data_IF_538158952989
#
_entry.id   IF_538158952989
#
_cell.length_a   1.000
_cell.length_b   1.000
_cell.length_c   1.000
_cell.angle_alpha   90.00
_cell.angle_beta   90.00
_cell.angle_gamma   90.00
#
_symmetry.space_group_name_H-M   'P 1'
#
loop_
_entity.id
_entity.type
_entity.pdbx_description
1 polymer ?
#
# COMPACT_ATOMS: atom_id res chain seq x y z
N UNK A 1 -1.99 5.08 20.81
CA UNK A 1 -1.75 5.35 19.53
C UNK A 1 -0.63 6.21 19.50
N UNK A 2 0.76 5.88 19.08
CA UNK A 2 1.62 7.11 18.62
C UNK A 2 1.58 7.22 17.19
N UNK A 3 0.93 8.59 16.87
CA UNK A 3 0.79 8.98 15.41
C UNK A 3 1.86 10.38 15.22
N UNK A 4 2.53 9.78 14.21
CA UNK A 4 3.48 11.37 13.55
C UNK A 4 2.92 12.10 13.43
N UNK A 5 1.97 12.38 12.92
CA UNK A 5 0.59 13.02 12.48
C UNK A 5 -1.16 12.88 12.66
N UNK A 6 -1.92 13.93 13.85
CA UNK A 6 -2.93 13.10 13.57
C UNK A 6 -4.12 14.28 13.18
N UNK A 7 -4.81 13.50 11.94
CA UNK A 7 -5.72 14.82 11.72
C UNK A 7 -7.71 13.98 11.88
N UNK A 8 -7.84 14.90 13.12
CA UNK A 8 -9.22 14.13 14.04
C UNK A 8 -11.02 14.07 12.95
N UNK A 9 -11.62 13.76 12.78
CA UNK A 9 -12.82 13.46 12.46
C UNK A 9 -13.72 14.64 12.97
N UNK A 10 -14.29 15.17 12.54
CA UNK A 10 -15.51 14.75 11.90
C UNK A 10 -16.15 16.46 11.10
N UNK A 11 -15.44 16.98 10.40
CA UNK A 11 -16.15 18.68 10.00
C UNK A 11 -14.41 19.03 9.37
N UNK A 12 -13.90 18.16 8.65
CA UNK A 12 -12.65 18.90 7.69
C UNK A 12 -13.12 18.45 6.57
N UNK A 13 -13.51 19.03 5.57
CA UNK A 13 -13.68 18.80 4.23
C UNK A 13 -12.97 19.38 3.27
N UNK A 14 -11.49 19.90 3.59
CA UNK A 14 -11.04 20.74 2.70
C UNK A 14 -9.06 20.97 3.11
N UNK A 15 -8.69 19.61 4.03
CA UNK A 15 -7.07 19.61 4.12
C UNK A 15 -6.58 18.93 3.23
N UNK A 16 -5.69 19.54 3.23
CA UNK A 16 -4.53 19.19 1.93
C UNK A 16 -3.13 19.09 2.37
N UNK A 17 -2.81 17.27 2.71
CA UNK A 17 -1.53 16.86 3.53
C UNK A 17 -0.46 16.61 2.16
N UNK A 18 0.15 17.39 2.34
CA UNK A 18 0.79 17.96 0.43
C UNK A 18 2.31 18.09 0.60
N UNK A 19 3.54 16.64 0.38
CA UNK A 19 5.04 17.16 0.05
C UNK A 19 5.80 17.32 1.25
N UNK A 20 5.18 16.25 1.97
CA UNK A 20 5.77 16.27 3.08
C UNK A 20 6.42 14.69 3.62
N UNK A 21 7.81 15.05 4.62
CA UNK A 21 8.25 13.61 5.03
C UNK A 21 7.97 13.30 6.20
N UNK A 22 7.44 12.37 6.65
CA UNK A 22 6.51 12.29 8.08
C UNK A 22 7.21 10.42 8.41
N UNK A 23 8.27 10.32 9.57
CA UNK A 23 8.19 9.06 10.01
C UNK A 23 8.12 8.60 11.36
N UNK A 24 7.31 8.03 11.58
CA UNK A 24 6.75 7.78 13.31
C UNK A 24 7.91 6.28 13.38
N UNK A 25 9.09 7.27 14.14
CA UNK A 25 10.50 6.33 14.83
C UNK A 25 9.51 5.59 16.27
N UNK A 26 8.86 5.85 16.66
CA UNK A 26 8.10 4.75 17.96
C UNK A 26 8.58 3.32 17.94
N UNK A 27 9.65 3.29 18.98
CA UNK A 27 10.12 1.78 19.02
C UNK A 27 9.07 1.19 19.73
N UNK A 28 7.83 1.47 20.09
CA UNK A 28 6.36 0.75 20.54
C UNK A 28 5.49 0.17 19.10
N UNK A 29 5.69 -1.23 19.38
CA UNK A 29 5.32 -2.11 18.06
C UNK A 29 4.31 -2.27 18.02
N UNK A 30 3.19 -1.20 18.56
CA UNK A 30 1.91 -1.27 18.65
C UNK A 30 1.20 -0.03 18.29
N UNK A 31 0.18 -0.16 17.42
CA UNK A 31 -0.50 1.29 16.95
C UNK A 31 0.86 2.55 16.68
N UNK A 32 1.75 1.95 15.98
CA UNK A 32 2.93 3.27 15.67
C UNK A 32 2.18 3.45 13.85
N UNK A 33 2.21 4.72 13.57
CA UNK A 33 1.35 4.94 12.21
C UNK A 33 2.16 6.07 11.82
N UNK A 34 2.81 6.89 10.99
CA UNK A 34 2.96 8.01 10.12
C UNK A 34 1.58 8.83 10.40
N UNK A 35 0.62 8.51 10.22
CA UNK A 35 -0.63 9.48 9.79
C UNK A 35 -1.34 8.23 10.58
N UNK A 36 -2.19 9.39 11.36
CA UNK A 36 -3.50 8.26 11.72
C UNK A 36 -4.87 9.66 11.11
N UNK A 37 -5.84 9.26 10.18
CA UNK A 37 -6.50 10.14 9.35
C UNK A 37 -8.41 9.60 9.42
N UNK A 38 -8.49 10.35 10.80
CA UNK A 38 -9.99 10.07 10.86
C UNK A 38 -11.04 10.75 10.03
N UNK A 39 -10.74 11.53 9.11
CA UNK A 39 -11.75 12.33 8.30
C UNK A 39 -11.65 12.08 6.81
N UNK A 40 -12.39 11.49 5.97
CA UNK A 40 -12.08 11.00 5.03
C UNK A 40 -12.28 12.19 3.37
N UNK A 41 -12.58 13.42 4.01
CA UNK A 41 -12.15 14.73 2.87
C UNK A 41 -11.29 15.32 2.98
N UNK A 42 -9.86 14.73 3.76
CA UNK A 42 -8.39 15.27 3.57
C UNK A 42 -7.81 14.28 2.19
N UNK A 43 -7.18 15.28 1.12
CA UNK A 43 -6.57 14.89 -0.05
C UNK A 43 -4.89 14.59 0.83
N UNK A 44 -4.50 13.32 0.52
CA UNK A 44 -3.10 12.83 0.94
C UNK A 44 -2.16 12.95 -0.24
N UNK A 45 -1.44 13.48 -1.02
CA UNK A 45 -0.70 13.91 -2.11
C UNK A 45 0.82 14.24 -1.91
N UNK A 46 1.44 13.43 -3.04
CA UNK A 46 2.96 13.70 -2.81
C UNK A 46 3.38 13.28 -1.88
N UNK A 47 3.36 13.00 -1.10
CA UNK A 47 4.04 12.61 0.68
C UNK A 47 5.22 11.43 0.02
N UNK A 48 5.88 11.24 1.49
CA UNK A 48 6.86 10.34 1.64
C UNK A 48 6.56 10.02 3.33
N UNK A 49 5.53 9.34 3.27
CA UNK A 49 5.32 8.35 4.73
C UNK A 49 6.16 7.14 5.42
N UNK A 50 6.58 7.42 6.37
CA UNK A 50 7.31 6.09 7.02
C UNK A 50 6.43 5.35 8.12
N UNK A 51 6.31 3.80 8.19
CA UNK A 51 5.54 3.93 9.77
C UNK A 51 5.40 2.28 10.05
N UNK A 52 5.14 2.03 11.11
CA UNK A 52 5.43 0.41 12.04
C UNK A 52 4.57 0.13 11.68
N UNK A 53 3.26 -0.14 12.85
CA UNK A 53 2.36 -1.05 12.81
C UNK A 53 1.40 -0.67 11.30
N UNK A 54 1.15 0.90 11.06
CA UNK A 54 0.86 1.34 9.84
C UNK A 54 2.15 2.73 9.53
N UNK A 55 1.45 2.05 8.09
CA UNK A 55 1.63 3.99 7.49
C UNK A 55 0.64 4.80 7.54
N UNK A 56 -0.55 4.77 7.06
CA UNK A 56 -1.58 5.47 7.29
C UNK A 56 -2.85 4.15 8.15
N UNK A 57 -2.79 5.00 9.09
CA UNK A 57 -4.08 3.74 10.08
C UNK A 57 -5.44 5.29 10.18
N UNK A 58 -6.15 4.69 8.99
CA UNK A 58 -7.31 5.49 8.93
C UNK A 58 -7.31 6.40 8.05
N UNK A 59 -7.64 5.84 6.58
CA UNK A 59 -7.11 6.54 5.10
C UNK A 59 -8.09 7.45 5.22
N UNK A 60 -7.66 8.74 4.24
CA UNK A 60 -8.78 9.65 3.39
C UNK A 60 -9.35 9.09 2.68
N UNK A 61 -10.06 9.66 1.57
CA UNK A 61 -10.97 9.11 0.43
C UNK A 61 -9.79 9.22 -0.73
N UNK A 62 -8.54 10.60 -0.69
CA UNK A 62 -8.54 10.36 -1.97
C UNK A 62 -6.90 10.36 -1.63
N UNK A 63 -5.94 9.41 -2.17
CA UNK A 63 -4.79 9.28 -1.93
C UNK A 63 -3.69 9.50 -3.22
N UNK A 64 -3.00 10.45 -3.64
CA UNK A 64 -2.25 10.05 -4.27
C UNK A 64 -0.66 10.35 -4.46
N UNK A 65 -0.12 9.93 -5.24
CA UNK A 65 1.60 9.98 -6.03
C UNK A 65 2.63 9.96 -4.45
N UNK A 66 1.96 9.25 -3.38
CA UNK A 66 2.64 9.32 -1.97
C UNK A 66 3.61 7.80 -2.38
N UNK A 67 4.42 8.04 -1.02
CA UNK A 67 5.58 6.72 -1.42
C UNK A 67 5.53 6.56 -0.07
N UNK A 68 4.93 5.05 0.36
CA UNK A 68 4.26 4.94 1.71
C UNK A 68 5.33 3.65 2.04
N UNK A 69 6.66 3.98 3.02
CA UNK A 69 7.20 2.65 3.25
C UNK A 69 7.15 1.87 4.46
N UNK A 70 6.48 0.58 4.98
CA UNK A 70 6.44 -0.04 5.91
C UNK A 70 7.77 -0.09 6.55
N UNK A 71 8.26 0.03 7.80
CA UNK A 71 9.33 -0.15 8.87
C UNK A 71 9.97 -1.78 8.74
N UNK A 72 11.16 -1.55 8.77
CA UNK A 72 11.79 -3.40 8.26
C UNK A 72 12.03 -4.02 8.99
N UNK A 73 11.19 -3.75 10.42
CA UNK A 73 11.28 -4.97 11.53
C UNK A 73 9.15 -5.67 11.35
N UNK A 74 8.38 -4.82 10.42
CA UNK A 74 7.14 -4.68 9.99
C UNK A 74 7.00 -6.57 9.43
N UNK A 75 7.23 -7.84 10.12
CA UNK A 75 7.19 -9.30 9.41
C UNK A 75 5.94 -9.30 9.23
N UNK A 76 5.33 -9.87 8.51
CA UNK A 76 3.80 -10.29 8.10
C UNK A 76 3.34 -11.32 9.16
N UNK A 77 3.18 -10.70 10.20
CA UNK A 77 3.17 -11.47 11.40
C UNK A 77 2.21 -10.84 12.60
N UNK A 78 0.68 -11.47 12.59
CA UNK A 78 -0.33 -11.19 13.64
C UNK A 78 0.40 -10.85 14.86
N UNK A 79 0.92 -9.84 15.95
CA UNK A 79 1.13 -9.67 16.82
C UNK A 79 0.21 -9.60 17.38
N UNK A 80 0.06 -10.32 19.24
CA UNK A 80 -0.91 -10.37 19.98
C UNK A 80 -0.12 -9.83 21.12
N UNK A 81 -1.14 -8.75 21.58
CA UNK A 81 -0.91 -8.01 22.91
C UNK A 81 -1.27 -8.66 24.32
N UNK A 82 -0.48 -8.23 25.20
CA UNK A 82 -0.96 -9.03 26.82
C UNK A 82 -2.60 -8.81 26.85
N UNK A 83 -3.26 -8.30 26.29
CA UNK A 83 -4.81 -8.55 25.76
C UNK A 83 -5.54 -9.35 25.41
N UNK A 84 -4.61 -10.26 25.17
CA UNK A 84 -4.85 -11.26 23.30
C UNK A 84 -5.52 -10.27 22.43
N UNK A 85 -5.48 -9.30 22.22
CA UNK A 85 -5.94 -8.27 20.66
C UNK A 85 -4.74 -8.78 19.49
N UNK A 86 -4.94 -9.04 18.70
CA UNK A 86 -4.18 -9.72 17.30
C UNK A 86 -3.69 -7.87 16.59
N UNK A 87 -2.85 -7.42 16.32
CA UNK A 87 -3.14 -6.48 15.33
C UNK A 87 -1.70 -7.08 14.43
N UNK A 88 -1.54 -6.31 13.00
CA UNK A 88 -1.27 -7.07 11.91
C UNK A 88 -1.17 -5.63 11.28
N UNK A 89 0.54 -5.72 10.86
CA UNK A 89 0.97 -4.71 9.80
C UNK A 89 0.25 -4.31 8.80
N UNK A 90 -0.29 -3.27 8.49
CA UNK A 90 -0.50 -2.66 6.93
C UNK A 90 0.23 -1.18 6.10
N UNK A 91 0.26 -1.03 5.29
CA UNK A 91 0.57 0.50 4.56
C UNK A 91 -0.88 1.52 4.74
N UNK A 92 -1.66 0.94 4.20
CA UNK A 92 -2.53 1.72 4.59
C UNK A 92 -4.23 0.92 5.36
N UNK A 93 -4.77 0.94 6.06
CA UNK A 93 -5.73 0.50 6.78
C UNK A 93 -7.25 1.64 6.96
N UNK A 94 -8.28 0.56 6.77
CA UNK A 94 -9.60 1.14 6.92
C UNK A 94 -9.55 2.33 5.38
N UNK A 95 -9.98 2.34 4.37
CA UNK A 95 -10.63 3.33 3.66
C UNK A 95 -12.24 3.16 3.75
N UNK A 96 -12.35 4.74 3.86
CA UNK A 96 -14.07 4.80 3.42
C UNK A 96 -14.68 4.54 2.44
N UNK A 97 -15.75 4.53 2.30
CA UNK A 97 -16.55 4.03 1.30
C UNK A 97 -15.88 5.15 0.01
N UNK A 98 -15.81 4.95 -1.54
CA UNK A 98 -15.19 5.98 -2.36
C UNK A 98 -14.19 6.11 -2.37
N UNK A 99 -13.48 5.55 -1.87
CA UNK A 99 -11.63 5.71 -1.94
C UNK A 99 -11.15 5.62 -3.52
N UNK A 100 -10.04 6.24 -3.42
CA UNK A 100 -9.38 6.67 -4.75
C UNK A 100 -8.10 6.53 -4.25
N UNK A 101 -7.34 5.62 -4.31
CA UNK A 101 -5.58 5.23 -4.21
C UNK A 101 -5.42 5.12 -6.00
N UNK A 102 -4.73 6.04 -6.53
CA UNK A 102 -4.23 6.62 -8.06
C UNK A 102 -2.45 6.85 -7.81
N UNK A 103 -1.48 6.42 -8.44
CA UNK A 103 -0.26 6.88 -8.77
C UNK A 103 0.81 6.94 -7.49
N UNK A 104 0.26 5.66 -6.33
CA UNK A 104 1.13 5.51 -4.86
C UNK A 104 2.09 4.73 -5.45
N UNK A 105 3.15 4.56 -4.41
CA UNK A 105 4.09 3.37 -3.99
C UNK A 105 4.37 3.27 -2.82
N UNK A 106 3.72 1.85 -2.88
CA UNK A 106 3.41 0.96 -1.08
C UNK A 106 4.67 -0.31 -1.11
N UNK A 107 5.65 0.00 -0.57
CA UNK A 107 6.54 -0.88 -0.15
C UNK A 107 6.66 -1.39 1.45
N UNK A 108 7.68 -2.55 1.17
CA UNK A 108 8.10 -3.18 2.72
C UNK A 108 7.23 -3.93 3.00
N UNK A 109 7.93 -4.97 3.86
CA UNK A 109 7.15 -5.81 4.74
C UNK A 109 5.66 -5.12 5.72
N UNK A 110 5.01 -6.18 4.93
CA UNK A 110 3.14 -6.20 5.53
C UNK A 110 2.66 -7.39 5.96
N UNK A 111 1.44 -7.46 6.62
CA UNK A 111 0.58 -8.78 6.36
C UNK A 111 -0.15 -8.08 4.60
N UNK A 112 -0.59 -7.20 4.62
CA UNK A 112 -1.43 -6.60 3.62
C UNK A 112 -0.81 -4.90 3.25
N UNK A 113 -0.22 -4.99 2.08
CA UNK A 113 0.18 -3.32 1.56
C UNK A 113 -1.30 -2.53 2.39
N UNK A 114 -2.21 -3.07 1.57
CA UNK A 114 -3.81 -2.40 1.30
C UNK A 114 -4.51 -3.27 2.22
N UNK A 115 -5.51 -2.54 3.07
CA UNK A 115 -6.35 -3.50 4.18
C UNK A 115 -7.79 -2.31 4.04
N UNK A 116 -8.31 -2.39 2.88
CA UNK A 116 -9.54 -1.46 2.96
C UNK A 116 -10.67 -1.43 4.45
N UNK A 117 -10.51 -2.36 4.89
CA UNK A 117 -11.56 -2.25 6.32
C UNK A 117 -12.83 -2.99 6.15
N UNK A 118 -13.56 -2.59 6.62
CA UNK A 118 -14.90 -3.30 6.90
C UNK A 118 -15.88 -3.20 5.48
N UNK A 119 -16.06 -1.71 4.83
CA UNK A 119 -17.02 -1.12 4.22
C UNK A 119 -16.65 0.03 3.35
N UNK A 120 -15.76 -0.89 2.48
CA UNK A 120 -14.97 0.28 1.19
C UNK A 120 -15.68 0.43 -0.19
N UNK A 121 -17.27 0.40 0.02
CA UNK A 121 -17.75 0.66 -0.77
C UNK A 121 -17.14 1.48 -2.87
N UNK A 122 -17.25 0.78 -3.45
CA UNK A 122 -16.79 1.86 -4.55
C UNK A 122 -15.12 1.90 -4.73
N UNK A 123 -14.43 1.10 -3.96
CA UNK A 123 -12.79 1.51 -3.93
C UNK A 123 -12.08 1.22 -5.59
N UNK A 124 -11.65 2.35 -5.63
CA UNK A 124 -10.88 2.59 -6.78
C UNK A 124 -9.14 2.13 -6.36
N UNK A 125 -8.69 1.36 -7.06
CA UNK A 125 -7.19 1.51 -6.88
C UNK A 125 -6.68 1.01 -8.15
N UNK A 126 -5.55 2.26 -8.76
CA UNK A 126 -5.68 2.17 -10.12
C UNK A 126 -4.47 2.91 -9.96
N UNK A 127 -3.13 2.77 -11.01
CA UNK A 127 -1.73 2.73 -11.52
C UNK A 127 -1.40 2.90 -10.02
N UNK A 128 -0.88 2.09 -8.81
CA UNK A 128 -0.41 2.52 -8.12
C UNK A 128 1.01 1.07 -8.44
N UNK A 129 1.77 1.25 -7.43
CA UNK A 129 2.90 0.00 -7.31
C UNK A 129 2.65 -0.55 -6.18
N UNK A 130 3.01 -1.59 -5.68
CA UNK A 130 2.97 -2.34 -4.34
C UNK A 130 3.82 -3.04 -4.70
N UNK A 131 5.30 -3.60 -3.91
CA UNK A 131 6.07 -3.97 -3.57
C UNK A 131 6.65 -4.49 -2.09
N UNK A 132 6.00 -5.79 -1.99
CA UNK A 132 6.62 -6.53 -0.72
C UNK A 132 7.85 -6.48 -0.01
N UNK A 133 8.61 -6.76 -0.95
CA UNK A 133 10.37 -6.87 -0.68
C UNK A 133 10.72 -8.38 0.03
N UNK A 134 9.78 -9.49 -1.10
CA UNK A 134 9.79 -10.40 -0.59
C UNK A 134 8.98 -10.91 1.08
N UNK A 135 9.01 -9.82 1.64
CA UNK A 135 8.55 -9.66 2.86
C UNK A 135 6.72 -10.19 3.24
N UNK A 136 6.12 -9.24 2.32
CA UNK A 136 5.10 -8.91 2.55
C UNK A 136 3.79 -10.23 2.40
N UNK A 137 2.85 -10.49 3.01
CA UNK A 137 2.35 -11.59 2.21
C UNK A 137 1.53 -10.89 1.11
N UNK A 138 0.68 -10.30 1.48
CA UNK A 138 -0.53 -10.00 0.19
C UNK A 138 -0.26 -8.17 -0.07
N UNK A 139 -0.76 -7.69 -1.47
CA UNK A 139 -0.97 -6.26 -1.62
C UNK A 139 -1.98 -5.91 -1.13
N UNK A 140 -3.50 -6.30 -1.38
CA UNK A 140 -4.78 -6.24 -1.43
C UNK A 140 -5.19 -6.93 -0.47
N UNK A 141 -5.39 -7.03 0.99
CA UNK A 141 -6.45 -7.99 1.87
C UNK A 141 -7.40 -7.55 1.83
N UNK A 142 -8.62 -8.03 1.42
CA UNK A 142 -10.02 -7.57 1.81
C UNK A 142 -10.88 -8.16 2.94
N UNK A 143 -11.10 -7.89 4.09
CA UNK A 143 -11.41 -8.84 5.21
C UNK A 143 -12.78 -9.20 4.71
N UNK A 144 -13.02 -10.76 6.00
CA UNK A 144 -14.55 -10.92 6.02
C UNK A 144 -15.60 -10.05 7.50
N UNK A 145 -16.64 -10.02 5.93
CA UNK A 145 -17.62 -9.14 6.32
C UNK A 145 -17.94 -7.91 6.29
N UNK A 146 -18.68 -7.35 4.99
CA UNK A 146 -19.81 -7.19 5.41
C UNK A 146 -21.37 -7.82 3.95
N UNK A 147 -22.38 -7.71 4.48
CA UNK A 147 -23.51 -7.92 3.75
C UNK A 147 -23.91 -8.03 2.29
N UNK A 148 -22.80 -7.23 2.07
CA UNK A 148 -22.75 -6.04 0.16
C UNK A 148 -21.33 -5.99 -0.31
N UNK A 149 -21.60 -6.31 -1.84
CA UNK A 149 -20.48 -6.09 -2.67
C UNK A 149 -19.45 -4.94 -2.33
N UNK A 150 -18.78 -5.05 -2.58
CA UNK A 150 -17.79 -3.85 -2.09
C UNK A 150 -17.55 -3.19 -3.48
N UNK A 151 -17.66 -4.10 -4.62
CA UNK A 151 -17.32 -3.13 -5.67
C UNK A 151 -16.28 -2.68 -6.33
N UNK A 152 -15.19 -3.25 -5.62
CA UNK A 152 -13.72 -2.75 -5.87
C UNK A 152 -13.32 -2.44 -7.64
N UNK A 153 -12.70 -1.58 -8.18
CA UNK A 153 -11.89 -1.62 -9.41
C UNK A 153 -10.35 -1.58 -9.02
N UNK A 154 -9.82 -2.80 -9.56
CA UNK A 154 -8.37 -2.80 -9.78
C UNK A 154 -7.62 -3.03 -10.62
N UNK A 155 -6.81 -1.73 -11.32
CA UNK A 155 -6.53 -1.39 -12.60
C UNK A 155 -5.26 -0.91 -12.65
N UNK A 156 -4.09 -1.75 -14.13
CA UNK A 156 -3.27 -1.17 -13.93
C UNK A 156 -2.12 -0.83 -12.96
N UNK A 157 -2.41 -1.76 -11.82
CA UNK A 157 -1.43 -1.84 -10.68
C UNK A 157 -0.28 -3.01 -11.16
N UNK A 158 0.89 -2.43 -10.55
CA UNK A 158 1.76 -3.55 -10.16
C UNK A 158 2.48 -3.84 -9.27
N UNK A 159 2.08 -4.89 -9.02
CA UNK A 159 2.82 -6.20 -7.70
C UNK A 159 3.92 -6.61 -7.99
N UNK A 160 4.60 -6.47 -6.94
CA UNK A 160 6.05 -6.57 -7.05
C UNK A 160 6.70 -7.78 -6.26
N UNK A 161 6.86 -8.96 -6.07
CA UNK A 161 7.90 -9.65 -4.62
C UNK A 161 6.81 -9.91 -3.54
N UNK A 162 5.54 -10.41 -3.96
CA UNK A 162 4.59 -11.06 -3.02
C UNK A 162 5.01 -12.67 -2.77
N UNK A 163 4.94 -12.91 -1.63
CA UNK A 163 4.84 -14.36 -1.60
C UNK A 163 3.48 -15.31 -1.36
N UNK A 164 2.40 -14.53 -1.41
CA UNK A 164 0.72 -15.08 -1.52
C UNK A 164 0.43 -14.45 -2.79
N UNK A 165 -0.52 -14.90 -3.07
CA UNK A 165 -1.67 -14.14 -3.96
C UNK A 165 -1.83 -12.77 -3.94
N UNK A 166 -1.56 -11.71 -4.56
CA UNK A 166 -0.88 -10.20 -4.17
C UNK A 166 -2.64 -9.79 -3.91
N UNK A 167 -3.89 -10.50 -4.21
CA UNK A 167 -5.10 -9.61 -4.13
C UNK A 167 -5.66 -10.90 -3.36
N UNK A 168 -5.94 -10.43 -2.18
CA UNK A 168 -7.15 -11.57 -1.91
C UNK A 168 -8.46 -11.36 -1.35
N UNK A 169 -9.40 -11.90 -1.13
CA UNK A 169 -11.03 -11.98 -1.08
C UNK A 169 -10.94 -13.36 0.33
N UNK A 170 -10.93 -12.58 1.66
CA UNK A 170 -10.46 -13.78 2.53
C UNK A 170 -12.23 -14.55 3.01
N UNK A 171 -12.98 -13.87 2.55
CA UNK A 171 -14.17 -13.85 2.70
C UNK A 171 -15.56 -14.93 1.32
N UNK A 172 -14.20 -15.13 0.19
CA UNK A 172 -14.84 -16.03 -1.12
C UNK A 172 -16.12 -14.61 -1.71
N UNK A 173 -16.23 -14.10 -1.83
CA UNK A 173 -17.74 -13.18 -2.20
C UNK A 173 -18.12 -12.61 -3.60
N UNK A 174 -19.32 -12.96 -4.35
CA UNK A 174 -19.49 -12.12 -4.90
C UNK A 174 -19.65 -10.84 -4.68
N UNK A 175 -18.87 -10.09 -6.18
CA UNK A 175 -18.68 -8.45 -5.99
C UNK A 175 -17.94 -8.06 -4.90
N UNK A 176 -17.40 -8.22 -4.19
CA UNK A 176 -15.99 -7.90 -4.29
C UNK A 176 -15.41 -6.86 -4.45
N UNK A 177 -14.86 -7.93 -5.66
CA UNK A 177 -13.80 -7.34 -7.11
C UNK A 177 -15.12 -7.13 -8.29
N UNK A 178 -15.48 -5.94 -8.26
CA UNK A 178 -16.28 -5.83 -9.83
C UNK A 178 -15.44 -5.56 -11.29
N UNK A 179 -13.77 -5.53 -11.07
CA UNK A 179 -13.27 -5.46 -12.13
C UNK A 179 -12.02 -4.76 -11.41
N UNK A 180 -11.06 -6.21 -12.59
CA UNK A 180 -9.68 -6.18 -12.18
C UNK A 180 -8.86 -6.32 -13.92
N UNK A 181 -7.99 -5.49 -14.32
CA UNK A 181 -7.67 -5.76 -15.45
C UNK A 181 -6.31 -4.92 -16.04
N UNK A 182 -5.46 -5.71 -16.48
CA UNK A 182 -4.07 -4.64 -16.87
C UNK A 182 -3.35 -4.36 -15.70
N UNK A 183 -3.20 -5.60 -14.80
CA UNK A 183 -2.22 -5.33 -13.74
C UNK A 183 -1.10 -6.62 -14.10
N UNK A 184 0.42 -5.60 -13.66
CA UNK A 184 1.21 -6.15 -14.30
C UNK A 184 1.81 -6.77 -12.77
N UNK A 185 1.90 -8.15 -12.35
CA UNK A 185 2.36 -8.98 -11.41
C UNK A 185 4.25 -9.41 -11.77
N UNK A 186 5.26 -8.98 -10.82
CA UNK A 186 6.29 -9.28 -11.10
C UNK A 186 7.21 -10.74 -9.55
N UNK A 187 7.66 -11.30 -10.04
CA UNK A 187 7.92 -12.20 -9.04
C UNK A 187 7.04 -12.82 -8.30
N UNK A 188 5.85 -12.52 -8.25
CA UNK A 188 4.57 -13.40 -7.97
C UNK A 188 4.30 -14.83 -7.88
N UNK A 189 5.05 -15.88 -7.32
CA UNK A 189 5.21 -17.30 -7.54
C UNK A 189 3.74 -17.96 -7.15
N UNK A 190 2.63 -17.48 -6.62
CA UNK A 190 1.28 -18.08 -6.61
C UNK A 190 0.02 -17.19 -7.57
N UNK A 191 -0.83 -17.73 -8.23
CA UNK A 191 -1.85 -16.98 -8.65
C UNK A 191 -1.96 -15.14 -8.34
N UNK A 192 -2.51 -14.62 -8.97
CA UNK A 192 -2.23 -13.31 -9.00
C UNK A 192 -3.78 -13.04 -7.92
N UNK A 193 -4.59 -13.86 -7.97
CA UNK A 193 -5.80 -13.69 -7.24
C UNK A 193 -6.22 -15.03 -6.32
N UNK A 194 -7.02 -14.91 -4.95
CA UNK A 194 -6.78 -16.26 -4.19
C UNK A 194 -8.44 -15.53 -3.37
N UNK A 195 -8.95 -16.78 -3.97
CA UNK A 195 -10.92 -16.51 -3.15
C UNK A 195 -11.31 -15.01 -3.89
N UNK A 196 -11.27 -14.76 -4.98
CA UNK A 196 -12.38 -13.69 -5.80
C UNK A 196 -13.33 -13.78 -6.72
N UNK A 197 -14.26 -14.33 -6.41
CA UNK A 197 -14.71 -14.87 -6.86
C UNK A 197 -14.88 -14.14 -8.27
N UNK A 198 -15.17 -15.20 -9.23
CA UNK A 198 -14.86 -14.79 -10.85
C UNK A 198 -13.01 -15.09 -11.19
N UNK A 199 -12.46 -14.34 -10.62
CA UNK A 199 -11.15 -14.44 -11.18
C UNK A 199 -10.19 -15.85 -10.43
N UNK A 200 -9.52 -16.75 -11.10
CA UNK A 200 -8.66 -17.79 -10.72
C UNK A 200 -6.95 -17.44 -10.65
N UNK A 201 -6.69 -16.84 -11.60
CA UNK A 201 -5.44 -16.81 -12.11
C UNK A 201 -4.96 -15.53 -12.84
N UNK A 202 -5.02 -14.77 -13.93
CA UNK A 202 -4.98 -13.69 -14.08
C UNK A 202 -6.82 -13.02 -14.44
N UNK A 203 -6.37 -11.37 -14.76
CA UNK A 203 -7.76 -10.98 -14.88
C UNK A 203 -7.34 -10.29 -16.53
N UNK A 204 -8.53 -10.16 -17.74
CA UNK A 204 -8.40 -9.62 -18.55
C UNK A 204 -7.17 -8.57 -18.75
N UNK A 205 -5.97 -8.71 -19.57
CA UNK A 205 -4.86 -7.97 -19.97
C UNK A 205 -4.02 -7.94 -19.02
N UNK A 206 -4.03 -9.06 -17.85
CA UNK A 206 -2.67 -9.17 -16.50
C UNK A 206 -2.02 -9.64 -17.36
N UNK A 207 -0.73 -9.31 -16.43
CA UNK A 207 0.79 -9.91 -17.20
C UNK A 207 1.62 -10.15 -16.39
N UNK A 208 2.94 -11.50 -16.17
CA UNK A 208 3.13 -11.69 -15.11
C UNK A 208 4.67 -11.97 -15.73
N UNK A 209 5.65 -11.58 -15.29
CA UNK A 209 6.50 -11.39 -15.01
C UNK A 209 7.45 -12.34 -14.32
N UNK A 210 8.57 -13.52 -13.99
CA UNK A 210 8.99 -14.32 -13.43
C UNK A 210 9.99 -13.61 -12.40
N UNK A 211 10.83 -12.71 -12.63
CA UNK A 211 11.79 -12.52 -12.48
C UNK A 211 11.83 -11.03 -12.63
N UNK A 212 12.39 -10.29 -11.77
CA UNK A 212 13.20 -8.68 -11.51
C UNK A 212 13.47 -8.22 -12.44
N UNK A 213 14.60 -8.82 -13.02
CA UNK A 213 15.40 -8.83 -14.22
C UNK A 213 14.68 -8.50 -15.11
N UNK A 214 14.07 -9.32 -15.75
CA UNK A 214 13.12 -9.20 -17.06
C UNK A 214 12.18 -8.05 -17.04
N UNK A 215 11.71 -7.27 -16.40
CA UNK A 215 11.04 -6.69 -15.93
C UNK A 215 11.89 -5.25 -16.52
N UNK A 216 13.30 -5.19 -16.30
CA UNK A 216 14.19 -4.13 -16.58
C UNK A 216 14.29 -3.61 -14.91
N UNK A 217 13.77 -3.50 -13.77
CA UNK A 217 14.29 -2.66 -12.77
C UNK A 217 16.15 -2.74 -12.38
N UNK A 218 15.63 -1.36 -12.39
CA UNK A 218 17.55 -0.53 -12.66
C UNK A 218 18.28 -0.93 -11.31
N UNK A 219 17.27 -1.08 -10.05
CA UNK A 219 17.65 -1.37 -8.81
C UNK A 219 17.23 -2.14 -8.07
N UNK A 220 17.57 -3.10 -7.37
CA UNK A 220 17.23 -3.93 -6.72
C UNK A 220 16.68 -2.95 -5.41
N UNK A 221 15.14 -2.51 -4.86
CA UNK A 221 15.21 -2.09 -4.14
C UNK A 221 14.85 -2.73 -2.99
N UNK A 222 15.66 -2.32 -1.52
CA UNK A 222 14.67 -3.21 -0.25
C UNK A 222 14.99 -1.92 1.08
N UNK A 223 14.93 -2.22 2.27
CA UNK A 223 14.77 -2.27 2.98
C UNK A 223 16.16 -0.61 3.54
N UNK A 224 17.64 -1.74 2.94
CA UNK A 224 18.46 -0.60 3.09
C UNK A 224 18.82 0.31 2.44
N UNK A 225 18.30 0.69 1.08
CA UNK A 225 18.23 1.24 0.24
C UNK A 225 16.98 2.57 0.56
N UNK A 226 16.02 2.02 1.28
CA UNK A 226 14.97 2.86 1.86
C UNK A 226 15.65 3.62 3.05
N UNK A 227 16.12 2.93 3.95
CA UNK A 227 17.30 3.79 4.77
C UNK A 227 18.70 4.66 4.11
N UNK A 228 18.28 4.12 3.23
CA UNK A 228 19.79 5.18 3.14
C UNK A 228 18.67 6.73 2.15
N UNK A 229 17.51 6.72 1.34
CA UNK A 229 16.67 7.54 0.85
C UNK A 229 16.71 8.22 2.31
N UNK A 230 16.43 7.92 2.92
CA UNK A 230 15.71 8.48 4.34
C UNK A 230 16.84 9.53 5.18
N UNK A 231 18.12 8.71 5.11
CA UNK A 231 19.38 9.46 5.77
C UNK A 231 19.62 10.74 4.96
N UNK A 232 19.30 10.75 3.82
CA UNK A 232 19.60 11.94 2.80
C UNK A 232 18.40 13.08 3.23
N UNK A 233 17.62 12.46 3.48
CA UNK A 233 16.30 13.44 3.64
C UNK A 233 16.78 13.80 5.37
N UNK A 234 17.15 13.17 6.16
CA UNK A 234 17.51 13.65 7.86
C UNK A 234 18.36 14.73 7.80
N UNK A 235 19.77 14.25 6.51
CA UNK A 235 20.95 15.24 7.12
C UNK A 235 20.40 16.75 5.93
N UNK A 236 19.14 16.90 5.44
CA UNK A 236 18.60 17.84 4.31
C UNK A 236 19.57 17.61 3.36
N UNK A 237 20.04 16.92 2.59
CA UNK A 237 20.60 16.37 1.58
C UNK A 237 19.90 16.48 -0.02
N UNK A 238 18.77 16.39 0.60
CA UNK A 238 17.77 16.11 -0.72
C UNK A 238 16.27 16.31 -0.22
N UNK A 239 15.33 17.47 -0.64
CA UNK A 239 13.97 17.42 -0.62
C UNK A 239 13.17 15.97 -0.45
N UNK A 240 12.09 15.95 0.02
CA UNK A 240 10.68 14.99 0.04
C UNK A 240 9.87 14.76 -1.31
N UNK A 241 10.16 15.99 -1.94
CA UNK A 241 9.89 15.81 -3.89
C UNK A 241 10.89 14.87 -4.16
N UNK A 242 12.45 14.93 -4.23
CA UNK A 242 13.47 14.77 -4.98
C UNK A 242 13.35 13.04 -3.92
N UNK A 243 13.37 12.34 -3.01
CA UNK A 243 13.31 11.60 -2.69
C UNK A 243 12.30 10.65 -3.21
N UNK A 244 10.61 11.46 -3.25
CA UNK A 244 9.79 10.52 -4.13
C UNK A 244 10.07 10.42 -5.51
N UNK A 245 10.52 10.72 -6.24
CA UNK A 245 10.84 11.04 -7.66
C UNK A 245 12.06 10.09 -7.87
N UNK A 246 13.29 9.36 -6.97
CA UNK A 246 14.19 8.60 -6.82
C UNK A 246 13.55 7.11 -6.47
N UNK A 247 12.41 7.03 -5.83
CA UNK A 247 11.92 6.18 -5.17
C UNK A 247 11.05 5.82 -6.78
N UNK A 248 10.32 6.72 -7.26
CA UNK A 248 9.14 6.36 -8.25
C UNK A 248 10.30 5.52 -9.29
N UNK A 249 11.49 6.41 -9.88
CA UNK A 249 12.25 6.05 -10.99
C UNK A 249 13.07 4.59 -10.61
N UNK A 250 13.27 4.05 -9.49
CA UNK A 250 13.81 2.59 -9.28
C UNK A 250 12.35 1.82 -9.60
N UNK A 251 11.44 2.25 -9.25
CA UNK A 251 10.14 0.98 -9.89
C UNK A 251 10.05 1.41 -11.81
N UNK A 252 10.58 2.33 -12.27
CA UNK A 252 10.37 2.59 -13.45
C UNK A 252 11.20 1.21 -14.25
N UNK A 253 10.31 0.32 -15.49
CA UNK A 253 11.08 -0.73 -16.31
C UNK A 253 11.90 0.45 -17.29
N UNK A 254 12.55 -0.08 -17.22
CA UNK A 254 14.12 0.04 -18.42
C UNK A 254 13.58 0.53 -19.83
N UNK A 255 12.02 -0.02 -19.92
CA UNK A 255 11.93 -0.25 -21.50
C UNK A 255 11.08 1.07 -21.42
N UNK A 256 10.32 1.65 -20.23
CA UNK A 256 10.02 2.58 -20.56
C UNK A 256 10.59 4.18 -21.00
N UNK A 257 11.19 3.66 -22.55
CA UNK A 257 11.92 5.21 -23.15
C UNK A 257 10.41 5.75 -23.67
N UNK A 258 10.41 6.44 -23.44
CA UNK A 258 9.57 7.62 -24.37
C UNK A 258 9.25 7.12 -25.46
N UNK A 259 8.28 6.92 -25.62
CA UNK A 259 7.03 6.95 -26.79
C UNK A 259 5.62 7.82 -26.49
#
# INVERSE_FOLDING_TARGET
PTAGLRLPGSTIEAVNVTGNYVHCTSLSQWGSSALVCDAPGVLLKDNVLRGGTYVVQGSPATVTGNVLVAADNAVATTKINAAGRGTTVSILANCPPETVLTDNLFVGGAKASLMPGRLPENLQVIHNVFDGWRNASRAIEFHAVPHRSTGAVIERNTFVRFHLAPVSDAAGRPGTVLRASNNLFVECPTPAYENVAGLSDFAPGDTHIEQWEKWGGRTMTSAAWADEIEQLLLAGSITPAEARLRWFEAYRPATASHD
#
